data_IF_436055527876
#
_entry.id   IF_436055527876
#
_cell.length_a   1.000
_cell.length_b   1.000
_cell.length_c   1.000
_cell.angle_alpha   90.00
_cell.angle_beta   90.00
_cell.angle_gamma   90.00
#
_symmetry.space_group_name_H-M   'P 1'
#
loop_
_entity.id
_entity.type
_entity.pdbx_description
1 polymer ?
#
# COMPACT_ATOMS: atom_id res chain seq x y z
N UNK A 1 -13.75 -25.55 -23.95
CA UNK A 1 -14.28 -25.74 -23.11
C UNK A 1 -14.06 -24.59 -21.64
N UNK A 2 -15.19 -24.14 -21.00
CA UNK A 2 -15.15 -23.42 -20.34
C UNK A 2 -14.70 -24.28 -18.89
N UNK A 3 -13.56 -24.44 -18.19
CA UNK A 3 -12.76 -24.86 -16.86
C UNK A 3 -13.75 -23.67 -15.70
N UNK A 4 -14.59 -24.50 -15.34
CA UNK A 4 -15.51 -24.04 -13.87
C UNK A 4 -13.77 -23.53 -12.69
N UNK A 5 -14.26 -22.84 -12.22
CA UNK A 5 -13.27 -22.00 -11.50
C UNK A 5 -12.63 -23.16 -10.17
N UNK A 6 -11.57 -22.98 -10.11
CA UNK A 6 -11.25 -24.50 -8.52
C UNK A 6 -11.29 -23.58 -7.70
N UNK A 7 -11.20 -24.03 -6.36
CA UNK A 7 -10.98 -24.13 -5.08
C UNK A 7 -9.60 -22.92 -4.91
N UNK A 8 -8.37 -23.49 -5.76
CA UNK A 8 -7.34 -22.51 -5.47
C UNK A 8 -7.70 -20.83 -6.21
N UNK A 9 -8.81 -21.31 -7.34
CA UNK A 9 -8.90 -19.80 -7.92
C UNK A 9 -10.05 -18.77 -6.84
N UNK A 10 -10.39 -19.36 -6.17
CA UNK A 10 -11.54 -18.14 -5.53
C UNK A 10 -10.45 -18.28 -4.08
N UNK A 11 -10.13 -18.71 -3.79
CA UNK A 11 -8.37 -18.57 -2.86
C UNK A 11 -7.79 -17.46 -3.21
N UNK A 12 -7.59 -17.77 -4.16
CA UNK A 12 -6.74 -16.51 -5.11
C UNK A 12 -7.42 -15.29 -5.26
N UNK A 13 -8.49 -15.13 -5.31
CA UNK A 13 -9.59 -13.92 -5.77
C UNK A 13 -9.96 -13.22 -4.32
N UNK A 14 -9.86 -13.90 -3.27
CA UNK A 14 -10.59 -13.45 -2.00
C UNK A 14 -9.52 -13.06 -1.14
N UNK A 15 -8.19 -14.03 -1.40
CA UNK A 15 -6.77 -13.32 -0.69
C UNK A 15 -6.44 -11.77 -1.45
N UNK A 16 -6.54 -12.01 -2.74
CA UNK A 16 -5.94 -10.81 -3.71
C UNK A 16 -7.24 -9.49 -3.34
N UNK A 17 -8.27 -10.15 -3.88
CA UNK A 17 -9.38 -8.82 -2.64
C UNK A 17 -9.48 -8.16 -1.46
N UNK A 18 -9.05 -9.37 -0.32
CA UNK A 18 -9.35 -8.95 1.08
C UNK A 18 -7.68 -7.73 1.08
N UNK A 19 -6.52 -8.54 0.75
CA UNK A 19 -5.26 -7.77 1.15
C UNK A 19 -5.78 -6.82 0.27
N UNK A 20 -5.81 -6.11 -0.98
CA UNK A 20 -6.10 -5.24 -2.19
C UNK A 20 -7.08 -4.13 -0.63
N UNK A 21 -7.82 -4.38 -0.64
CA UNK A 21 -8.95 -3.64 0.22
C UNK A 21 -8.48 -2.81 1.53
N UNK A 22 -7.82 -4.18 2.02
CA UNK A 22 -7.08 -3.69 3.90
C UNK A 22 -6.27 -2.44 3.40
N UNK A 23 -5.87 -1.85 2.54
CA UNK A 23 -5.36 -0.40 2.05
C UNK A 23 -6.32 0.80 1.96
N UNK A 24 -7.35 0.46 1.75
CA UNK A 24 -8.13 1.19 1.84
C UNK A 24 -8.44 2.33 2.77
N UNK A 25 -8.91 1.44 3.74
CA UNK A 25 -9.38 2.55 4.91
C UNK A 25 -8.01 3.02 5.57
N UNK A 26 -6.97 3.05 5.51
CA UNK A 26 -5.71 3.34 5.52
C UNK A 26 -5.79 4.58 4.60
N UNK A 27 -5.64 4.34 3.33
CA UNK A 27 -5.39 5.24 2.61
C UNK A 27 -6.52 6.42 2.79
N UNK A 28 -7.65 5.67 2.75
CA UNK A 28 -9.16 7.39 3.34
C UNK A 28 -8.92 7.82 4.62
N UNK A 29 -8.36 7.58 5.76
CA UNK A 29 -8.12 7.98 6.81
C UNK A 29 -6.72 8.78 7.08
N UNK A 30 -5.76 8.48 5.68
CA UNK A 30 -4.54 9.63 5.74
C UNK A 30 -5.27 11.01 4.97
N UNK A 31 -5.68 10.59 4.05
CA UNK A 31 -6.13 11.66 3.08
C UNK A 31 -7.50 12.31 3.83
N UNK A 32 -7.95 11.54 4.93
CA UNK A 32 -9.26 12.84 5.32
C UNK A 32 -8.56 13.44 6.70
N UNK A 33 -7.20 12.76 7.66
CA UNK A 33 -7.23 13.59 8.52
C UNK A 33 -5.87 14.30 8.18
N UNK A 34 -5.10 14.02 6.79
CA UNK A 34 -3.83 14.54 6.83
C UNK A 34 -2.72 14.24 7.70
N UNK A 35 -2.54 13.46 8.67
CA UNK A 35 -1.98 13.32 10.14
C UNK A 35 -1.24 11.42 9.60
N UNK A 36 -0.43 12.28 9.14
CA UNK A 36 1.08 10.72 8.34
C UNK A 36 2.20 10.58 10.16
N UNK A 37 2.10 11.53 10.95
CA UNK A 37 2.73 11.26 12.17
C UNK A 37 3.28 10.07 12.22
N UNK A 38 2.33 8.93 12.62
CA UNK A 38 2.03 7.70 13.45
C UNK A 38 2.89 6.61 11.54
N UNK A 39 2.84 7.18 10.64
CA UNK A 39 3.30 6.25 9.62
C UNK A 39 4.77 6.47 9.65
N UNK A 40 5.81 5.26 9.82
CA UNK A 40 6.93 5.10 9.50
C UNK A 40 7.25 5.38 7.83
N UNK A 41 8.13 6.06 8.14
CA UNK A 41 8.57 6.36 6.31
C UNK A 41 9.79 5.23 5.65
N UNK A 42 10.47 4.70 6.54
CA UNK A 42 10.84 3.48 6.43
C UNK A 42 10.37 2.18 6.36
N UNK A 43 9.34 1.93 6.39
CA UNK A 43 8.84 0.71 6.70
C UNK A 43 7.79 1.31 5.33
N UNK A 44 6.80 2.14 5.36
CA UNK A 44 5.90 2.54 4.11
C UNK A 44 6.97 2.61 2.70
N UNK A 45 8.29 3.38 2.87
CA UNK A 45 9.33 3.20 1.88
C UNK A 45 9.75 1.77 1.02
N UNK A 46 9.97 0.46 2.32
CA UNK A 46 10.49 -0.87 1.98
C UNK A 46 8.93 -1.41 1.07
N UNK A 47 7.99 -1.22 2.20
CA UNK A 47 6.70 -2.18 1.53
C UNK A 47 6.33 -1.29 0.39
N UNK A 48 6.44 -0.05 0.08
CA UNK A 48 6.05 0.48 -1.39
C UNK A 48 6.86 -0.43 -2.39
N UNK A 49 8.34 -0.49 -2.33
CA UNK A 49 9.37 -1.18 -3.06
C UNK A 49 8.89 -2.53 -3.09
N UNK A 50 9.14 -3.41 -2.05
CA UNK A 50 8.26 -4.38 -2.23
C UNK A 50 7.31 -5.20 -3.28
N UNK A 51 6.24 -3.89 -2.90
CA UNK A 51 4.96 -4.24 -4.03
C UNK A 51 5.18 -3.74 -5.34
N UNK A 52 6.22 -3.04 -5.58
CA UNK A 52 6.53 -2.56 -7.01
C UNK A 52 7.60 -4.22 -7.63
N UNK A 53 8.37 -4.99 -6.54
CA UNK A 53 9.27 -6.01 -7.03
C UNK A 53 8.37 -7.08 -7.51
N UNK A 54 7.33 -6.98 -6.28
CA UNK A 54 5.76 -8.19 -6.55
C UNK A 54 5.64 -8.15 -7.92
N UNK A 55 4.79 -6.63 -8.42
CA UNK A 55 4.52 -6.29 -9.63
C UNK A 55 5.34 -6.82 -10.67
N UNK A 56 6.43 -6.51 -10.94
CA UNK A 56 7.79 -7.35 -12.14
C UNK A 56 7.58 -8.48 -11.82
N UNK A 57 7.48 -9.28 -10.52
CA UNK A 57 7.78 -10.65 -10.69
C UNK A 57 6.40 -11.10 -11.50
N UNK A 58 5.59 -10.83 -10.61
CA UNK A 58 3.82 -11.25 -11.43
C UNK A 58 4.15 -10.93 -13.08
N UNK A 59 4.61 -9.66 -13.46
CA UNK A 59 4.92 -9.81 -15.18
C UNK A 59 5.28 -10.64 -15.39
N UNK A 60 6.76 -10.82 -15.09
CA UNK A 60 7.40 -11.77 -15.64
C UNK A 60 7.03 -13.97 -15.88
N UNK A 61 6.06 -13.63 -14.57
CA UNK A 61 5.50 -15.05 -14.80
C UNK A 61 3.97 -14.96 -15.64
N UNK A 62 3.55 -14.01 -16.04
CA UNK A 62 2.53 -13.61 -16.32
C UNK A 62 0.80 -14.11 -16.11
N UNK A 63 1.38 -13.43 -14.67
CA UNK A 63 0.23 -13.97 -13.36
C UNK A 63 -0.81 -12.66 -12.99
N UNK A 64 -1.70 -13.04 -14.19
CA UNK A 64 -2.71 -11.74 -13.96
C UNK A 64 -2.92 -11.17 -12.45
N UNK A 65 -3.55 -12.20 -11.81
CA UNK A 65 -4.16 -11.74 -10.39
C UNK A 65 -3.15 -11.44 -9.53
N UNK A 66 -1.89 -11.38 -10.01
CA UNK A 66 -0.43 -10.81 -9.10
C UNK A 66 -0.49 -9.61 -9.48
N UNK A 67 -0.58 -9.71 -10.86
CA UNK A 67 -0.41 -8.17 -11.37
C UNK A 67 -1.42 -6.93 -11.10
N UNK A 68 -2.50 -7.60 -11.38
CA UNK A 68 -3.27 -6.47 -10.91
C UNK A 68 -3.48 -6.00 -8.90
N UNK A 69 -3.33 -7.26 -8.30
CA UNK A 69 -3.73 -6.94 -6.93
C UNK A 69 -2.33 -5.72 -6.28
N UNK A 70 -1.09 -5.98 -7.44
CA UNK A 70 -0.19 -5.41 -7.11
C UNK A 70 -0.22 -3.71 -7.47
N UNK A 71 -0.80 -3.49 -8.77
CA UNK A 71 -1.09 -2.14 -9.35
C UNK A 71 -2.04 -1.48 -8.24
N UNK A 72 -2.89 -1.92 -7.94
CA UNK A 72 -3.60 -0.96 -7.28
C UNK A 72 -3.28 -1.25 -5.74
N UNK A 73 -2.73 -1.85 -5.11
CA UNK A 73 -1.70 -2.00 -3.77
C UNK A 73 -1.10 -0.55 -4.12
N UNK A 74 0.21 -0.41 -5.07
CA UNK A 74 0.52 0.43 -5.43
C UNK A 74 0.43 1.49 -5.19
N UNK A 75 -1.05 2.06 -6.17
CA UNK A 75 -1.17 2.72 -6.19
C UNK A 75 -1.51 3.79 -5.20
N UNK A 76 -2.31 3.13 -4.41
CA UNK A 76 -2.70 3.62 -2.84
C UNK A 76 -1.45 3.44 -2.00
N UNK A 77 -0.16 2.86 -1.74
CA UNK A 77 0.79 2.79 -1.22
C UNK A 77 1.71 4.23 -1.57
N UNK A 78 1.81 4.39 -2.94
CA UNK A 78 2.27 5.53 -3.49
C UNK A 78 1.82 6.82 -3.13
N UNK A 79 0.43 7.12 -2.91
CA UNK A 79 -0.18 8.08 -2.83
C UNK A 79 0.30 8.44 -1.22
N UNK A 80 0.05 7.36 -0.82
CA UNK A 80 0.56 7.45 1.41
C UNK A 80 1.92 7.82 1.00
N UNK A 81 3.16 7.16 0.62
CA UNK A 81 4.51 7.87 0.87
C UNK A 81 4.44 8.72 0.40
N UNK A 82 3.82 9.43 -0.85
CA UNK A 82 4.02 11.31 -1.38
C UNK A 82 3.23 11.51 -0.70
N UNK A 83 2.08 11.78 0.74
CA UNK A 83 1.52 12.39 1.64
C UNK A 83 2.93 12.58 2.64
N UNK A 84 3.21 11.47 2.96
CA UNK A 84 4.15 10.94 4.19
C UNK A 84 5.77 11.65 3.91
N UNK A 85 5.62 12.02 2.74
CA UNK A 85 7.39 12.94 2.42
C UNK A 85 6.97 14.32 1.86
N UNK A 86 5.86 14.90 1.66
CA UNK A 86 5.12 16.16 1.80
C UNK A 86 5.34 16.25 3.08
N UNK A 87 4.05 15.92 3.89
CA UNK A 87 4.08 16.17 5.40
C UNK A 87 4.87 15.98 6.27
N UNK A 88 5.44 14.98 6.60
CA UNK A 88 6.83 14.28 7.83
C UNK A 88 7.72 14.96 7.74
N UNK A 89 8.10 16.32 6.90
CA UNK A 89 9.11 17.38 7.36
C UNK A 89 8.08 18.10 8.26
N UNK A 90 7.35 18.38 8.19
CA UNK A 90 6.30 19.83 8.78
C UNK A 90 6.20 18.85 10.65
N UNK A 91 6.16 17.88 10.36
CA UNK A 91 5.39 17.19 11.57
C UNK A 91 6.64 17.04 12.41
N UNK A 92 8.23 16.27 12.05
CA UNK A 92 9.02 16.10 12.72
C UNK A 92 9.71 17.48 13.35
N UNK A 93 9.41 18.87 12.64
CA UNK A 93 9.97 19.86 13.19
C UNK A 93 9.08 20.27 14.34
N UNK A 94 7.34 20.29 14.20
CA UNK A 94 6.78 20.69 15.53
C UNK A 94 7.19 20.04 16.47
N UNK A 95 7.71 18.18 16.27
CA UNK A 95 8.01 17.27 17.96
C UNK A 95 9.18 17.75 18.16
N UNK A 96 10.09 19.03 17.67
CA UNK A 96 11.43 19.27 18.34
C UNK A 96 11.17 20.56 18.63
N UNK A 97 10.40 21.36 18.15
CA UNK A 97 9.97 22.80 19.16
C UNK A 97 9.04 22.61 20.12
N UNK A 98 8.61 21.60 20.62
CA UNK A 98 7.84 21.47 21.75
C UNK A 98 8.81 22.24 23.19
N UNK A 99 8.47 22.69 23.97
CA UNK A 99 9.59 23.03 24.77
C UNK A 99 9.36 21.26 25.84
N UNK A 100 10.32 21.33 26.77
CA UNK A 100 10.32 19.89 27.34
C UNK A 100 9.43 20.63 28.78
N UNK A 101 8.36 20.43 28.82
CA UNK A 101 8.08 20.71 30.18
C UNK A 101 8.84 19.72 31.18
#
# INVERSE_FOLDING_TARGET
MTSAATVTDWVGYVAATLTTLSFVPQAWHTFQTRDVSGISLGMYSAFTLGVLLWLVYGVLLGAWPVIIANVITLALAACILVMKLLHGRAAHQKRYDRPKE
#
